data_IF_892615375574
#
_entry.id   IF_892615375574
#
_cell.length_a   1.000
_cell.length_b   1.000
_cell.length_c   1.000
_cell.angle_alpha   90.00
_cell.angle_beta   90.00
_cell.angle_gamma   90.00
#
_symmetry.space_group_name_H-M   'P 1'
#
loop_
_entity.id
_entity.type
_entity.pdbx_description
1 polymer ?
#
# COMPACT_ATOMS: atom_id res chain seq x y z
N UNK A 1 5.71 24.67 -1.75
CA UNK A 1 6.20 23.87 -2.09
C UNK A 1 5.71 22.10 -1.74
N UNK A 2 4.59 21.99 -2.26
CA UNK A 2 3.27 21.32 -2.16
C UNK A 2 3.28 19.99 -3.19
N UNK A 3 3.69 20.67 -4.42
CA UNK A 3 4.07 19.79 -5.74
C UNK A 3 4.83 18.09 -5.37
N UNK A 4 5.74 18.81 -4.24
CA UNK A 4 7.14 17.57 -3.98
C UNK A 4 6.79 16.52 -3.34
N UNK A 5 5.31 16.56 -2.75
CA UNK A 5 4.49 15.43 -1.81
C UNK A 5 3.83 14.44 -2.95
N UNK A 6 3.58 14.91 -4.05
CA UNK A 6 2.74 14.43 -5.49
C UNK A 6 3.53 13.19 -5.68
N UNK A 7 4.71 13.83 -6.10
CA UNK A 7 5.62 13.19 -6.28
C UNK A 7 5.79 11.64 -5.54
N UNK A 8 6.12 12.45 -4.03
CA UNK A 8 6.59 11.53 -3.22
C UNK A 8 5.55 10.25 -3.30
N UNK A 9 4.11 10.73 -3.33
CA UNK A 9 2.92 9.67 -3.08
C UNK A 9 2.85 8.57 -4.15
N UNK A 10 3.06 9.22 -5.44
CA UNK A 10 3.45 8.74 -7.16
C UNK A 10 4.30 7.65 -6.68
N UNK A 11 5.48 7.95 -5.93
CA UNK A 11 6.78 6.69 -5.70
C UNK A 11 6.37 5.66 -4.86
N UNK A 12 5.47 6.43 -3.86
CA UNK A 12 4.85 5.07 -3.06
C UNK A 12 3.78 3.88 -3.63
N UNK A 13 3.50 4.87 -4.43
CA UNK A 13 2.07 3.87 -5.36
C UNK A 13 2.61 2.83 -5.85
N UNK A 14 3.48 3.54 -6.38
CA UNK A 14 4.28 2.40 -7.33
C UNK A 14 5.13 0.96 -6.75
N UNK A 15 5.82 1.48 -5.49
CA UNK A 15 6.15 0.06 -4.85
C UNK A 15 5.18 -0.19 -4.32
N UNK A 16 4.07 0.03 -3.28
CA UNK A 16 2.83 -0.56 -3.07
C UNK A 16 2.54 -1.15 -4.55
N UNK A 17 1.89 -1.01 -5.34
CA UNK A 17 1.74 -1.66 -6.57
C UNK A 17 2.53 -2.97 -6.84
N UNK A 18 4.18 -2.88 -7.10
CA UNK A 18 4.64 -3.42 -6.75
C UNK A 18 4.81 -4.94 -6.04
N UNK A 19 4.54 -4.63 -4.81
CA UNK A 19 4.42 -5.19 -3.93
C UNK A 19 3.51 -6.28 -3.69
N UNK A 20 2.14 -5.52 -4.09
CA UNK A 20 0.80 -6.02 -4.43
C UNK A 20 0.56 -7.53 -5.76
N UNK A 21 1.37 -6.83 -6.91
CA UNK A 21 1.61 -7.78 -8.18
C UNK A 21 2.36 -9.01 -7.66
N UNK A 22 3.45 -8.77 -7.11
CA UNK A 22 3.93 -9.95 -6.25
C UNK A 22 3.75 -11.16 -5.72
N UNK A 23 2.43 -10.55 -4.56
CA UNK A 23 1.82 -11.33 -3.41
C UNK A 23 0.61 -11.92 -4.50
N UNK A 24 -0.16 -10.49 -5.53
CA UNK A 24 -0.74 -11.77 -6.46
C UNK A 24 -0.55 -12.62 -7.09
N UNK A 25 0.78 -12.74 -7.81
CA UNK A 25 1.60 -13.66 -8.69
C UNK A 25 1.83 -15.08 -8.07
N UNK A 26 2.29 -14.79 -6.77
CA UNK A 26 2.74 -15.99 -5.97
C UNK A 26 1.26 -16.66 -5.58
N UNK A 27 -0.21 -15.83 -5.14
CA UNK A 27 -0.65 -16.42 -4.70
C UNK A 27 -1.20 -17.07 -6.30
N UNK A 28 -1.55 -17.04 -7.33
CA UNK A 28 -1.52 -17.51 -8.60
C UNK A 28 -0.77 -18.94 -9.20
N UNK A 29 0.12 -18.75 -8.47
CA UNK A 29 1.35 -19.96 -9.09
C UNK A 29 1.09 -20.95 -7.82
N UNK A 30 0.24 -20.68 -6.65
CA UNK A 30 -0.41 -21.64 -5.64
C UNK A 30 -1.67 -22.14 -6.42
N UNK A 31 -2.55 -21.66 -7.20
CA UNK A 31 -3.57 -21.59 -7.46
C UNK A 31 -3.24 -22.76 -8.53
N UNK A 32 -2.84 -22.48 -9.39
CA UNK A 32 -2.38 -23.15 -10.38
C UNK A 32 -1.45 -24.69 -10.59
N UNK A 33 -1.60 -24.99 -9.15
CA UNK A 33 -0.94 -25.90 -8.58
C UNK A 33 -2.00 -27.72 -9.21
N UNK A 34 -1.73 -28.57 -8.90
CA UNK A 34 -2.48 -29.60 -9.51
C UNK A 34 -3.44 -29.66 -8.39
N UNK A 35 -4.81 -30.46 -8.78
CA UNK A 35 -5.56 -30.40 -7.38
C UNK A 35 -5.26 -30.95 -6.14
N UNK A 36 -4.84 -32.13 -6.33
CA UNK A 36 -4.06 -33.00 -5.18
C UNK A 36 -2.91 -32.57 -4.30
N UNK A 37 -2.24 -31.33 -4.65
CA UNK A 37 -1.60 -30.42 -3.79
C UNK A 37 -2.50 -29.12 -3.28
N UNK A 38 -3.17 -28.43 -3.94
CA UNK A 38 -4.59 -27.75 -3.94
C UNK A 38 -5.09 -27.82 -2.73
N UNK A 39 -5.52 -28.96 -2.07
CA UNK A 39 -6.50 -29.84 -0.55
C UNK A 39 -5.77 -29.82 0.84
N UNK A 40 -4.18 -29.65 -0.25
CA UNK A 40 -2.93 -29.69 1.35
C UNK A 40 -3.85 -28.91 2.16
N UNK A 41 -3.88 -28.99 3.47
CA UNK A 41 -4.02 -27.95 4.28
C UNK A 41 -2.78 -26.98 4.63
N UNK A 42 -1.86 -27.35 4.03
CA UNK A 42 -0.95 -26.17 4.02
C UNK A 42 -0.54 -25.32 3.20
N UNK A 43 -1.42 -25.79 2.26
CA UNK A 43 -1.54 -25.15 0.64
C UNK A 43 -2.37 -24.05 1.10
N UNK A 44 -3.32 -24.14 1.55
CA UNK A 44 -5.02 -23.82 2.16
C UNK A 44 -4.76 -22.35 2.66
N UNK A 45 -3.90 -22.90 4.49
CA UNK A 45 -3.18 -21.55 5.49
C UNK A 45 -2.34 -20.34 4.23
N UNK A 46 -1.39 -21.18 3.19
CA UNK A 46 -0.89 -20.23 2.95
C UNK A 46 -1.28 -19.14 2.09
N UNK A 47 -2.28 -19.92 1.21
CA UNK A 47 -3.23 -19.06 0.48
C UNK A 47 -4.08 -18.39 1.31
N UNK A 48 -4.41 -18.51 2.15
CA UNK A 48 -5.16 -17.56 3.19
C UNK A 48 -4.60 -16.75 3.81
N UNK A 49 -3.36 -16.33 3.84
CA UNK A 49 -2.60 -15.82 4.83
C UNK A 49 -1.86 -14.81 3.86
N UNK A 50 -1.33 -14.96 2.22
CA UNK A 50 -1.40 -13.97 1.80
C UNK A 50 -2.80 -13.22 0.56
N UNK A 51 -3.92 -13.83 1.31
CA UNK A 51 -4.88 -13.16 1.17
C UNK A 51 -5.38 -11.85 2.09
N UNK A 52 -5.05 -12.34 3.28
CA UNK A 52 -4.98 -11.33 4.32
C UNK A 52 -3.88 -10.10 4.07
N UNK A 53 -3.25 -10.71 3.74
CA UNK A 53 -1.71 -9.31 3.30
C UNK A 53 -2.06 -8.87 2.24
N UNK A 54 -2.99 -8.87 1.56
CA UNK A 54 -3.65 -8.16 0.15
C UNK A 54 -4.14 -7.31 0.63
N UNK A 55 -4.67 -7.36 1.62
CA UNK A 55 -6.16 -6.51 2.28
C UNK A 55 -5.21 -4.81 2.95
N UNK A 56 -4.01 -5.18 3.64
CA UNK A 56 -3.63 -4.41 4.19
C UNK A 56 -2.82 -3.33 2.88
N UNK A 57 -2.33 -4.08 1.92
CA UNK A 57 -1.94 -3.34 0.78
C UNK A 57 -3.11 -2.87 0.43
N UNK A 58 -4.23 -3.02 -0.13
CA UNK A 58 -5.17 -2.43 -0.57
C UNK A 58 -5.82 -1.16 -0.18
N UNK A 59 -5.72 -1.46 1.48
CA UNK A 59 -6.03 0.05 2.07
C UNK A 59 -4.95 0.90 2.31
N UNK A 60 -3.47 0.15 1.93
CA UNK A 60 -2.71 1.30 2.01
C UNK A 60 -2.54 2.36 0.74
N UNK A 61 -2.79 1.61 0.02
CA UNK A 61 -2.79 2.68 -1.78
C UNK A 61 -4.30 3.07 -1.17
N UNK A 62 -5.39 2.53 -1.14
CA UNK A 62 -6.78 3.64 -0.96
C UNK A 62 -6.46 4.91 -0.07
N UNK A 63 -5.65 4.67 0.76
CA UNK A 63 -5.53 6.22 1.75
C UNK A 63 -4.09 6.94 1.28
N UNK A 64 -3.20 6.25 0.57
CA UNK A 64 -2.56 7.18 0.02
C UNK A 64 -2.99 7.92 -1.77
N UNK A 65 -3.79 6.63 -2.56
CA UNK A 65 -4.93 7.97 -3.44
C UNK A 65 -5.54 9.10 -2.61
N UNK A 66 -6.04 8.82 -1.91
CA UNK A 66 -7.02 9.82 -1.07
C UNK A 66 -5.92 10.93 -1.00
N UNK A 67 -4.77 10.39 -0.33
CA UNK A 67 -4.20 11.77 0.22
C UNK A 67 -3.40 12.37 -0.96
N UNK A 68 -2.85 11.65 -2.53
CA UNK A 68 -3.19 12.50 -3.46
C UNK A 68 -3.97 13.92 -3.93
N UNK A 69 -5.24 13.11 -4.31
CA UNK A 69 -6.40 13.78 -4.26
C UNK A 69 -6.47 15.40 -3.07
N UNK A 70 -5.88 14.88 -1.84
CA UNK A 70 -6.33 16.22 -0.91
C UNK A 70 -4.86 17.31 -1.39
N UNK A 71 -3.50 16.76 -1.59
CA UNK A 71 -2.44 17.59 -2.40
C UNK A 71 -3.36 18.33 -3.58
N UNK A 72 -3.93 17.95 -4.06
CA UNK A 72 -4.20 18.10 -5.47
C UNK A 72 -5.44 19.37 -4.94
N UNK A 73 -6.32 19.45 -4.19
CA UNK A 73 -6.82 20.33 -3.50
C UNK A 73 -5.91 21.55 -3.16
N UNK A 74 -5.27 21.24 -2.28
CA UNK A 74 -4.12 21.93 -1.47
C UNK A 74 -3.38 23.19 -2.74
N UNK A 75 -2.77 22.04 -3.94
CA UNK A 75 -2.49 23.33 -4.78
C UNK A 75 -2.97 24.33 -5.85
N UNK A 76 -4.69 23.34 -6.19
CA UNK A 76 -5.68 24.01 -6.72
C UNK A 76 -6.10 25.49 -6.04
N UNK A 77 -6.39 24.83 -4.59
CA UNK A 77 -6.87 26.59 -3.52
C UNK A 77 -5.82 27.12 -3.12
N UNK A 78 -4.49 26.88 -2.85
CA UNK A 78 -3.63 27.55 -2.79
C UNK A 78 -3.19 28.52 -4.11
N UNK A 79 -3.30 27.78 -5.71
CA UNK A 79 -3.63 28.81 -6.33
C UNK A 79 -4.61 29.99 -7.35
N UNK A 80 -6.03 29.27 -6.27
CA UNK A 80 -7.18 30.16 -6.47
C UNK A 80 -7.09 31.17 -5.84
N UNK A 81 -7.12 30.88 -4.66
CA UNK A 81 -6.37 31.84 -3.15
C UNK A 81 -5.70 33.07 -3.76
N UNK A 82 -4.35 32.49 -4.03
CA UNK A 82 -3.40 33.78 -4.85
C UNK A 82 -4.09 34.45 -6.02
N UNK A 83 -4.85 33.86 -6.94
CA UNK A 83 -5.62 34.70 -7.95
C UNK A 83 -6.66 35.75 -7.62
N UNK A 84 -7.70 35.66 -6.52
CA UNK A 84 -8.64 35.77 -5.92
C UNK A 84 -8.69 36.64 -4.55
N UNK A 85 -7.20 37.24 -4.47
CA UNK A 85 -6.62 37.65 -3.07
C UNK A 85 -7.25 37.67 -1.82
N UNK A 86 -8.02 36.39 -2.16
CA UNK A 86 -9.15 35.34 -1.05
C UNK A 86 -8.59 34.94 0.16
N UNK A 87 -8.85 35.24 1.34
CA UNK A 87 -8.08 34.42 2.86
C UNK A 87 -8.89 33.25 2.71
N UNK A 88 -8.31 32.11 1.91
CA UNK A 88 -8.08 30.94 1.56
C UNK A 88 -7.04 30.32 1.85
N UNK A 89 -6.33 30.61 3.09
CA UNK A 89 -5.41 29.92 3.69
C UNK A 89 -5.75 29.45 4.49
N UNK A 90 -6.63 29.46 5.38
CA UNK A 90 -6.96 28.82 6.87
C UNK A 90 -7.42 26.94 6.29
N UNK A 91 -8.38 27.50 4.97
CA UNK A 91 -8.94 26.04 4.36
C UNK A 91 -7.84 25.45 3.75
N UNK A 92 -7.07 25.85 2.97
CA UNK A 92 -5.94 25.17 2.03
C UNK A 92 -4.71 24.71 3.56
N UNK A 93 -4.72 25.33 4.63
CA UNK A 93 -3.58 24.70 5.84
C UNK A 93 -4.64 23.47 6.41
N UNK A 94 -5.89 23.56 6.36
CA UNK A 94 -6.92 22.43 7.06
C UNK A 94 -6.84 21.30 6.43
N UNK A 95 -7.20 21.20 4.77
CA UNK A 95 -6.81 20.33 3.39
C UNK A 95 -5.11 19.64 3.63
N UNK A 96 -4.56 20.59 3.96
CA UNK A 96 -2.92 19.95 3.91
C UNK A 96 -2.67 18.92 5.29
N UNK A 97 -3.41 19.34 6.37
CA UNK A 97 -2.96 18.75 8.18
C UNK A 97 -3.93 17.60 7.61
N UNK A 98 -4.94 17.46 7.25
CA UNK A 98 -6.10 16.44 6.46
C UNK A 98 -4.88 15.48 5.98
N UNK A 99 -4.51 15.86 4.49
CA UNK A 99 -3.20 14.78 3.85
C UNK A 99 -2.32 14.47 4.90
N UNK A 100 -1.79 15.01 5.09
CA UNK A 100 -0.95 14.86 6.48
C UNK A 100 -1.12 13.43 7.02
N UNK A 101 -2.45 13.71 7.79
CA UNK A 101 -2.70 12.24 8.11
C UNK A 101 -2.90 11.35 7.17
N UNK A 102 -3.79 11.48 6.42
CA UNK A 102 -3.58 9.87 5.29
C UNK A 102 -2.56 9.63 4.70
N UNK A 103 -1.64 10.52 4.90
CA UNK A 103 -0.33 9.81 4.88
C UNK A 103 0.49 9.17 5.71
N UNK A 104 0.54 9.63 6.85
CA UNK A 104 0.51 9.10 8.11
C UNK A 104 0.08 7.31 8.04
N UNK A 105 -1.19 7.52 7.84
CA UNK A 105 -1.79 6.48 7.96
C UNK A 105 -1.38 5.01 6.88
N UNK A 106 -1.74 5.64 5.73
CA UNK A 106 -0.55 5.49 4.57
C UNK A 106 0.52 4.32 4.66
N UNK A 107 1.28 5.17 5.30
CA UNK A 107 2.81 4.56 5.56
C UNK A 107 2.37 3.63 6.87
N UNK A 108 1.88 4.08 7.99
CA UNK A 108 1.67 2.95 8.93
C UNK A 108 0.85 1.31 8.76
N UNK A 109 0.21 1.50 7.53
CA UNK A 109 -0.06 0.12 7.04
C UNK A 109 0.79 -0.50 6.04
N UNK A 110 1.39 0.19 5.07
CA UNK A 110 2.73 -0.27 5.05
C UNK A 110 3.71 -1.02 5.54
N UNK A 111 4.31 -0.09 6.66
CA UNK A 111 5.36 -1.01 7.97
C UNK A 111 4.99 -1.63 8.71
N UNK A 112 3.24 -2.06 8.55
CA UNK A 112 2.50 -2.96 9.50
C UNK A 112 2.66 -4.33 8.22
N UNK A 113 2.20 -3.99 6.85
CA UNK A 113 2.70 -5.34 6.01
C UNK A 113 3.91 -5.51 5.59
N UNK A 114 4.79 -5.06 5.86
CA UNK A 114 6.30 -5.38 5.67
C UNK A 114 6.53 -6.10 7.53
N UNK A 115 6.20 -5.71 8.03
CA UNK A 115 6.31 -6.46 9.09
C UNK A 115 5.77 -7.91 9.67
N UNK A 116 4.69 -8.11 9.09
CA UNK A 116 4.03 -9.37 8.71
C UNK A 116 4.26 -9.96 7.92
N UNK A 117 5.29 -9.86 6.73
CA UNK A 117 5.79 -10.08 5.74
C UNK A 117 7.63 -10.44 6.32
N UNK A 118 8.04 -9.72 7.00
CA UNK A 118 9.01 -10.38 7.86
C UNK A 118 9.11 -11.51 8.86
N UNK A 119 8.33 -11.41 9.84
CA UNK A 119 8.02 -11.88 10.70
C UNK A 119 7.56 -13.85 10.07
N UNK A 120 6.81 -14.00 9.20
CA UNK A 120 6.50 -15.39 8.40
C UNK A 120 8.04 -15.20 7.53
N UNK A 121 9.08 -15.67 7.73
CA UNK A 121 10.19 -16.45 7.18
C UNK A 121 9.63 -17.67 6.25
N UNK A 122 10.54 -17.90 5.52
CA UNK A 122 10.35 -19.27 4.28
C UNK A 122 10.37 -20.53 5.41
N UNK A 123 9.39 -21.25 5.51
CA UNK A 123 9.17 -22.55 6.32
C UNK A 123 10.85 -23.28 5.84
N UNK A 124 10.86 -23.65 6.88
CA UNK A 124 12.34 -24.63 6.78
C UNK A 124 12.54 -26.18 5.40
N UNK A 125 13.59 -25.64 4.92
CA UNK A 125 13.34 -26.88 4.11
C UNK A 125 13.37 -28.59 4.73
N UNK A 126 11.98 -28.78 4.09
CA UNK A 126 11.55 -30.50 4.22
C UNK A 126 12.36 -31.41 3.93
N UNK A 127 13.40 -31.00 2.71
CA UNK A 127 14.65 -32.22 2.71
C UNK A 127 15.69 -31.84 2.67
N UNK A 128 16.53 -32.82 3.60
CA UNK A 128 18.01 -32.92 3.84
C UNK A 128 18.52 -32.78 2.44
N UNK A 129 19.49 -31.85 2.10
CA UNK A 129 20.26 -31.83 0.99
C UNK A 129 20.78 -33.91 0.62
N UNK A 130 20.66 -34.11 -0.80
CA UNK A 130 20.87 -34.95 -0.86
C UNK A 130 22.58 -34.94 -1.02
N UNK A 131 23.34 -36.32 -0.18
CA UNK A 131 24.63 -36.42 -0.54
C UNK A 131 25.43 -36.66 -1.43
#
# INVERSE_FOLDING_TARGET
APAFLLVAIGNLIIILTNRLGRIIDRSRVLLNRPAEIQNDPEVIQEIADLHHRRIFIYFAIMFAVIGALLVCLVIAGAFIGALLNARLAEIVAGLFVLTMLFLVIAWTLFLREIYLSIRIGPPPPKHPPKP
#
